data_IF_991152324274
#
_entry.id   IF_991152324274
#
_cell.length_a   1.000
_cell.length_b   1.000
_cell.length_c   1.000
_cell.angle_alpha   90.00
_cell.angle_beta   90.00
_cell.angle_gamma   90.00
#
_symmetry.space_group_name_H-M   'P 1'
#
loop_
_entity.id
_entity.type
_entity.pdbx_description
1 polymer ?
#
# COMPACT_ATOMS: atom_id res chain seq x y z
N UNK A 1 17.61 15.74 -14.74
CA UNK A 1 17.74 17.13 -15.00
C UNK A 1 18.91 17.62 -15.45
N UNK A 2 19.90 17.34 -14.79
CA UNK A 2 21.40 18.27 -14.74
C UNK A 2 22.05 17.80 -16.01
N UNK A 3 21.73 16.23 -16.02
CA UNK A 3 22.48 15.67 -17.53
C UNK A 3 21.88 15.69 -18.44
N UNK A 4 20.60 16.24 -18.44
CA UNK A 4 19.76 16.71 -20.06
C UNK A 4 19.27 18.25 -19.72
N UNK A 5 20.59 18.99 -19.23
CA UNK A 5 20.68 20.47 -19.60
C UNK A 5 19.37 21.20 -18.88
N UNK A 6 18.72 20.71 -17.82
CA UNK A 6 17.67 21.65 -17.15
C UNK A 6 18.28 22.28 -16.03
N UNK A 7 17.89 23.87 -16.44
CA UNK A 7 18.54 24.64 -15.05
C UNK A 7 18.12 24.47 -13.87
N UNK A 8 18.90 24.57 -12.81
CA UNK A 8 18.86 23.75 -11.28
C UNK A 8 18.26 24.49 -10.90
N UNK A 9 17.79 25.71 -10.70
CA UNK A 9 16.90 26.83 -10.83
C UNK A 9 15.72 26.62 -10.57
N UNK A 10 15.44 26.20 -12.12
CA UNK A 10 14.16 25.75 -12.55
C UNK A 10 13.81 23.90 -11.71
N UNK A 11 14.93 23.12 -11.61
CA UNK A 11 14.23 21.83 -10.85
C UNK A 11 14.09 21.70 -9.68
N UNK A 12 14.94 22.61 -8.72
CA UNK A 12 14.63 22.99 -7.69
C UNK A 12 13.15 23.71 -7.02
N UNK A 13 12.37 24.89 -8.01
CA UNK A 13 11.48 25.31 -8.01
C UNK A 13 10.41 24.05 -8.56
N UNK A 14 10.64 23.16 -9.56
CA UNK A 14 9.82 22.51 -9.53
C UNK A 14 9.22 20.91 -8.37
N UNK A 15 10.23 20.95 -7.58
CA UNK A 15 10.58 19.83 -6.65
C UNK A 15 9.85 20.34 -5.28
N UNK A 16 9.72 21.80 -5.29
CA UNK A 16 8.96 22.27 -3.78
C UNK A 16 7.68 22.25 -4.52
N UNK A 17 7.19 22.70 -5.92
CA UNK A 17 5.41 22.67 -5.93
C UNK A 17 5.18 21.05 -6.42
N UNK A 18 5.58 20.40 -6.50
CA UNK A 18 5.43 19.24 -6.48
C UNK A 18 4.11 18.29 -5.22
N UNK A 19 3.13 18.28 -5.70
CA UNK A 19 2.44 17.86 -4.08
C UNK A 19 2.38 16.23 -4.65
N UNK A 20 3.12 15.42 -5.03
CA UNK A 20 3.04 13.75 -5.16
C UNK A 20 1.94 13.75 -6.55
N UNK A 21 1.74 12.41 -6.89
CA UNK A 21 0.94 11.39 -7.80
C UNK A 21 0.03 10.75 -6.89
N UNK A 22 -1.17 11.13 -7.76
CA UNK A 22 -2.39 10.16 -7.54
C UNK A 22 -2.35 8.81 -7.33
N UNK A 23 -2.99 8.48 -6.36
CA UNK A 23 -2.58 7.15 -5.73
C UNK A 23 -0.91 6.50 -5.63
N UNK A 24 -0.41 7.26 -5.09
CA UNK A 24 0.84 7.05 -4.68
C UNK A 24 0.85 7.54 -2.88
N UNK A 25 0.41 6.30 -2.02
CA UNK A 25 -0.12 6.58 -0.59
C UNK A 25 -0.61 7.73 -0.65
N UNK A 26 -2.17 8.28 -1.20
CA UNK A 26 -2.52 9.65 -1.28
C UNK A 26 -3.82 9.67 -0.08
N UNK A 27 -3.74 9.89 0.28
CA UNK A 27 -4.99 10.28 1.82
C UNK A 27 -6.17 10.26 0.59
N UNK A 28 -7.15 9.61 0.47
CA UNK A 28 -8.45 9.67 0.07
C UNK A 28 -9.64 9.88 0.56
N UNK A 29 -9.66 10.04 2.06
CA UNK A 29 -10.71 10.33 3.06
C UNK A 29 -9.76 10.31 4.66
N UNK A 30 -9.99 11.33 5.11
CA UNK A 30 -10.29 11.01 6.84
C UNK A 30 -11.90 11.77 7.67
N UNK A 31 -12.03 10.61 8.48
CA UNK A 31 -12.79 10.99 9.38
C UNK A 31 -13.24 9.89 10.62
N UNK A 32 -14.03 10.65 11.40
CA UNK A 32 -13.53 9.94 12.64
C UNK A 32 -12.05 9.54 13.30
N UNK A 33 -11.53 9.80 13.24
CA UNK A 33 -10.02 9.39 13.44
C UNK A 33 -9.49 8.28 12.27
N UNK A 34 -10.33 7.85 11.18
CA UNK A 34 -9.61 6.88 10.41
C UNK A 34 -9.15 7.29 9.37
N UNK A 35 -7.92 7.16 8.43
CA UNK A 35 -7.09 7.47 7.44
C UNK A 35 -7.88 6.21 6.48
N UNK A 36 -7.93 7.02 5.20
CA UNK A 36 -8.08 5.66 4.25
C UNK A 36 -6.89 6.43 3.16
N UNK A 37 -6.35 5.58 3.08
CA UNK A 37 -5.01 5.94 2.00
C UNK A 37 -5.49 4.81 0.47
N UNK A 38 -5.53 5.53 -0.44
CA UNK A 38 -5.22 4.84 -1.55
C UNK A 38 -3.83 5.09 -2.33
N UNK A 39 -3.37 3.66 -2.23
CA UNK A 39 -1.89 3.07 -2.99
C UNK A 39 -1.97 2.04 -3.95
N UNK A 40 -3.06 2.60 -4.39
CA UNK A 40 -3.73 1.34 -5.94
C UNK A 40 -2.57 0.86 -7.18
N UNK A 41 -1.31 1.89 -6.80
CA UNK A 41 -0.61 2.27 -7.79
C UNK A 41 0.33 1.30 -7.39
N UNK A 42 0.59 0.55 -6.15
CA UNK A 42 1.86 -0.29 -5.33
C UNK A 42 1.26 -1.85 -5.87
N UNK A 43 1.78 -1.62 -7.00
CA UNK A 43 1.02 -3.15 -8.26
C UNK A 43 2.01 -4.30 -7.74
N UNK A 44 3.35 -3.80 -7.44
CA UNK A 44 4.42 -4.82 -7.01
C UNK A 44 4.40 -4.76 -5.35
N UNK A 45 5.34 -6.06 -4.83
CA UNK A 45 5.96 -5.94 -3.45
C UNK A 45 7.00 -5.11 -3.19
N UNK A 46 7.47 -4.16 -3.96
CA UNK A 46 8.60 -3.73 -3.54
C UNK A 46 7.81 -2.27 -3.32
N UNK A 47 6.87 -1.73 -3.79
CA UNK A 47 6.22 -0.82 -3.80
C UNK A 47 5.52 -0.45 -2.48
N UNK A 48 4.45 -1.78 -2.12
CA UNK A 48 3.78 -2.02 -0.99
C UNK A 48 4.83 -1.84 0.44
N UNK A 49 6.36 -2.69 -0.27
CA UNK A 49 7.23 -2.57 1.43
C UNK A 49 7.59 -0.84 1.54
N UNK A 50 7.52 -0.07 0.42
CA UNK A 50 7.72 1.30 0.58
C UNK A 50 6.44 2.03 1.03
N UNK A 51 5.62 1.69 1.14
CA UNK A 51 4.13 2.39 1.58
C UNK A 51 4.02 1.73 3.17
N UNK A 52 5.04 0.54 3.44
CA UNK A 52 5.01 0.00 4.80
C UNK A 52 6.13 0.22 5.79
N UNK A 53 6.97 0.57 5.05
CA UNK A 53 8.25 0.71 5.81
C UNK A 53 8.37 1.96 6.21
N UNK A 54 8.46 2.17 7.58
CA UNK A 54 8.49 3.30 8.82
C UNK A 54 7.06 3.70 8.85
N UNK A 55 5.98 3.22 8.41
CA UNK A 55 4.75 3.26 8.81
C UNK A 55 4.29 3.46 9.74
N UNK A 56 3.95 4.79 10.66
CA UNK A 56 3.06 4.86 12.31
C UNK A 56 1.54 4.53 11.93
N UNK A 57 0.78 3.79 13.14
CA UNK A 57 -0.16 3.75 13.17
C UNK A 57 -1.10 3.61 14.49
N UNK A 58 -1.69 4.79 14.74
CA UNK A 58 -1.96 4.66 16.53
C UNK A 58 -3.10 3.43 16.97
N UNK A 59 -3.80 2.62 16.24
CA UNK A 59 -4.82 1.59 16.10
C UNK A 59 -4.20 0.79 15.11
N UNK A 60 -5.19 0.07 14.48
CA UNK A 60 -5.69 -0.88 13.73
C UNK A 60 -4.91 -0.61 12.15
N UNK A 61 -3.80 -1.39 11.80
CA UNK A 61 -3.72 -1.10 10.30
C UNK A 61 -4.71 -2.90 9.83
N UNK A 62 -5.95 -2.18 8.60
CA UNK A 62 -6.07 -2.57 7.70
C UNK A 62 -5.99 -2.42 6.68
N UNK A 63 -5.33 -3.54 6.35
CA UNK A 63 -4.29 -3.53 4.94
C UNK A 63 -5.54 -4.41 3.75
N UNK A 64 -5.32 -3.78 2.30
CA UNK A 64 -5.95 -4.27 1.55
C UNK A 64 -4.63 -4.74 0.51
N UNK A 65 -5.12 -6.55 0.40
CA UNK A 65 -3.89 -6.46 -0.85
C UNK A 65 -4.78 -7.51 -1.66
N UNK A 66 -4.21 -7.54 -2.86
CA UNK A 66 -4.63 -8.16 -4.30
C UNK A 66 -4.93 -8.38 -5.49
N UNK A 67 -5.01 -8.92 -5.88
CA UNK A 67 -4.75 -8.83 -8.03
C UNK A 67 -4.31 -9.90 -8.24
N UNK A 68 -3.89 -9.29 -9.31
CA UNK A 68 -2.82 -11.02 -10.19
C UNK A 68 -1.12 -10.28 -9.75
N UNK A 69 -0.33 -10.78 -8.77
CA UNK A 69 1.22 -10.83 -8.52
C UNK A 69 1.79 -10.68 -9.54
N UNK A 70 1.63 -11.96 -10.56
CA UNK A 70 2.22 -12.16 -11.72
C UNK A 70 3.41 -13.77 -11.47
N UNK A 71 3.36 -14.05 -10.64
CA UNK A 71 4.40 -15.40 -9.80
C UNK A 71 5.29 -14.66 -8.98
N UNK A 72 5.07 -13.34 -8.35
CA UNK A 72 5.90 -12.53 -7.27
C UNK A 72 6.15 -13.01 -6.18
N UNK A 73 6.88 -13.48 -5.50
CA UNK A 73 7.03 -13.55 -4.39
C UNK A 73 6.91 -12.74 -3.13
N UNK A 74 5.99 -13.05 -2.10
CA UNK A 74 5.12 -11.88 -1.44
C UNK A 74 5.88 -12.26 0.10
N UNK A 75 6.83 -13.26 0.23
CA UNK A 75 7.36 -13.43 1.47
C UNK A 75 8.16 -12.59 1.82
N UNK A 76 8.67 -11.43 1.57
CA UNK A 76 9.28 -9.89 2.37
C UNK A 76 8.25 -8.98 2.54
N UNK A 77 6.78 -9.26 2.64
CA UNK A 77 5.78 -8.65 3.37
C UNK A 77 5.57 -9.01 4.77
N UNK A 78 6.38 -10.53 5.02
CA UNK A 78 5.69 -11.12 6.08
C UNK A 78 5.96 -10.10 7.32
N UNK A 79 7.23 -9.60 7.09
CA UNK A 79 7.99 -8.91 8.56
C UNK A 79 7.39 -7.71 8.84
N UNK A 80 6.28 -6.73 7.91
CA UNK A 80 5.47 -5.54 8.07
C UNK A 80 4.20 -6.17 8.66
N UNK A 81 3.66 -7.36 9.20
CA UNK A 81 2.34 -7.83 8.88
C UNK A 81 2.54 -8.11 10.61
N UNK A 82 3.52 -7.95 10.94
CA UNK A 82 3.54 -8.47 12.58
C UNK A 82 3.32 -7.63 13.19
N UNK A 83 2.60 -8.15 14.68
CA UNK A 83 1.96 -7.26 15.93
C UNK A 83 0.70 -7.70 15.81
N UNK A 84 0.16 -7.02 16.88
CA UNK A 84 -1.70 -7.31 17.40
C UNK A 84 -2.16 -6.33 16.58
N UNK A 85 -2.23 -5.32 16.19
CA UNK A 85 -3.05 -4.26 15.35
C UNK A 85 -2.74 -4.33 13.91
N UNK A 86 -3.00 -5.66 13.23
CA UNK A 86 -2.59 -5.77 11.72
C UNK A 86 -3.73 -6.43 11.72
N UNK A 87 -4.52 -6.15 10.67
CA UNK A 87 -5.73 -6.94 9.98
C UNK A 87 -5.76 -7.04 8.41
N UNK A 88 -5.24 -8.18 7.78
CA UNK A 88 -5.55 -8.05 6.14
C UNK A 88 -6.71 -8.37 5.68
N UNK A 89 -6.92 -8.05 4.55
CA UNK A 89 -7.90 -8.20 3.50
C UNK A 89 -7.54 -8.47 2.18
N UNK A 90 -7.83 -9.77 2.05
CA UNK A 90 -6.84 -10.69 0.73
C UNK A 90 -7.64 -10.94 -0.40
N UNK A 91 -7.75 -10.35 -1.72
CA UNK A 91 -8.66 -10.36 -2.69
C UNK A 91 -8.20 -10.44 -4.11
N UNK A 92 -8.97 -11.44 -5.12
CA UNK A 92 -8.72 -11.45 -6.28
C UNK A 92 -7.52 -12.60 -6.14
N UNK A 93 -7.24 -12.60 -7.81
CA UNK A 93 -6.40 -14.09 -7.81
C UNK A 93 -5.59 -14.41 -6.65
N UNK A 94 -4.42 -14.23 -6.98
CA UNK A 94 -3.54 -14.26 -5.61
C UNK A 94 -3.63 -14.20 -4.39
N UNK A 95 -5.12 -13.57 -3.69
CA UNK A 95 -5.46 -13.51 -2.13
C UNK A 95 -5.48 -14.32 -1.47
N UNK A 96 -5.62 -15.97 -2.12
CA UNK A 96 -5.34 -17.17 -0.93
C UNK A 96 -4.06 -16.97 -0.53
N UNK A 97 -2.71 -16.61 -1.60
CA UNK A 97 -1.02 -16.78 -1.13
C UNK A 97 -1.30 -15.37 -0.37
N UNK A 98 -1.87 -14.39 -0.75
CA UNK A 98 -1.43 -13.94 0.41
C UNK A 98 -2.20 -13.60 1.90
N UNK A 99 -2.95 -14.46 1.85
CA UNK A 99 -3.59 -14.78 3.33
C UNK A 99 -2.63 -15.82 3.82
N UNK A 100 -2.25 -16.90 3.06
CA UNK A 100 -0.86 -17.41 3.65
C UNK A 100 0.37 -16.69 4.36
N UNK A 101 0.26 -15.41 3.95
CA UNK A 101 1.54 -15.25 4.77
C UNK A 101 1.40 -14.70 6.19
N UNK A 102 0.20 -14.19 7.06
CA UNK A 102 -0.64 -14.17 8.12
C UNK A 102 -1.97 -14.88 8.69
N UNK A 103 -2.20 -16.35 8.14
CA UNK A 103 -3.47 -16.62 8.45
C UNK A 103 -4.80 -16.18 9.14
N UNK A 104 -3.96 -15.99 10.73
CA UNK A 104 -4.41 -15.62 12.12
C UNK A 104 -5.37 -14.51 11.75
N UNK A 105 -5.08 -13.42 11.09
CA UNK A 105 -5.34 -11.67 11.25
C UNK A 105 -5.82 -11.60 9.43
N UNK A 106 -6.02 -12.87 8.66
CA UNK A 106 -6.81 -12.57 6.89
C UNK A 106 -7.79 -13.22 6.80
N UNK A 107 -8.35 -12.31 6.07
CA UNK A 107 -9.77 -12.35 5.80
C UNK A 107 -9.62 -12.71 4.01
N UNK A 108 -10.39 -13.43 3.29
CA UNK A 108 -10.15 -14.03 1.93
C UNK A 108 -11.63 -13.73 1.22
N UNK A 109 -11.72 -12.39 0.42
CA UNK A 109 -12.94 -12.29 -0.18
C UNK A 109 -12.44 -12.09 -1.53
N UNK A 110 -13.49 -12.48 -2.60
CA UNK A 110 -13.10 -12.72 -4.10
C UNK A 110 -12.85 -11.38 -4.47
N UNK A 111 -13.28 -10.32 -4.23
CA UNK A 111 -13.17 -8.45 -4.42
C UNK A 111 -12.99 -7.87 -3.72
N UNK A 112 -12.10 -6.62 -4.07
CA UNK A 112 -12.07 -6.01 -3.23
C UNK A 112 -13.51 -4.86 -2.73
N UNK A 113 -14.56 -4.91 -3.27
CA UNK A 113 -15.62 -4.32 -2.94
C UNK A 113 -16.32 -4.79 -1.52
N UNK A 114 -16.16 -6.61 -1.86
CA UNK A 114 -16.49 -7.40 0.02
C UNK A 114 -15.80 -7.11 0.41
N UNK A 115 -14.53 -6.83 0.16
CA UNK A 115 -13.22 -6.29 1.59
C UNK A 115 -13.42 -5.31 1.90
N UNK A 116 -13.95 -4.42 1.48
CA UNK A 116 -14.34 -3.08 1.94
C UNK A 116 -15.46 -3.28 3.25
N UNK A 117 -16.08 -4.29 2.61
CA UNK A 117 -17.94 -4.20 3.35
C UNK A 117 -17.75 -5.31 4.78
N UNK A 118 -16.37 -5.62 4.74
CA UNK A 118 -16.06 -6.77 6.19
C UNK A 118 -15.81 -6.26 7.23
#
# INVERSE_FOLDING_TARGET
ADAVNIPRASSLKALTTFTGLAHRFQLAWESNGVRWINDSKATNVGSTEAALNGLQVDGTLHLLLGGDGKSADFSPLARYLQGDNVRLYCFGRDGAQLAQLRPEVATLTETMEQAMRT
#
